data_IF_143980675923
#
_entry.id   IF_143980675923
#
_cell.length_a   1.000
_cell.length_b   1.000
_cell.length_c   1.000
_cell.angle_alpha   90.00
_cell.angle_beta   90.00
_cell.angle_gamma   90.00
#
_symmetry.space_group_name_H-M   'P 1'
#
loop_
_entity.id
_entity.type
_entity.pdbx_description
1 polymer ?
#
# COMPACT_ATOMS: atom_id res chain seq x y z
N UNK A 1 -16.51 -9.08 -17.48
CA UNK A 1 -15.13 -9.33 -16.80
C UNK A 1 -14.66 -8.29 -15.92
N UNK A 2 -15.04 -8.06 -14.68
CA UNK A 2 -15.02 -6.79 -13.61
C UNK A 2 -13.47 -6.47 -13.80
N UNK A 3 -13.43 -5.21 -13.67
CA UNK A 3 -12.34 -4.63 -13.93
C UNK A 3 -10.59 -5.28 -12.83
N UNK A 4 -10.78 -5.91 -11.65
CA UNK A 4 -10.18 -6.78 -11.08
C UNK A 4 -9.97 -7.84 -11.67
N UNK A 5 -10.69 -8.61 -12.42
CA UNK A 5 -10.48 -9.75 -12.90
C UNK A 5 -9.33 -9.66 -14.34
N UNK A 6 -9.44 -8.48 -14.86
CA UNK A 6 -8.72 -8.19 -15.87
C UNK A 6 -7.45 -7.57 -15.33
N UNK A 7 -7.16 -7.05 -14.47
CA UNK A 7 -6.02 -6.47 -13.70
C UNK A 7 -5.25 -7.96 -13.49
N UNK A 8 -6.11 -9.20 -12.34
CA UNK A 8 -5.30 -10.65 -12.38
C UNK A 8 -4.69 -10.97 -13.73
N UNK A 9 -5.91 -11.41 -14.64
CA UNK A 9 -5.20 -11.56 -16.06
C UNK A 9 -3.99 -11.34 -16.17
N UNK A 10 -3.51 -9.61 -16.70
CA UNK A 10 -2.23 -9.41 -16.94
C UNK A 10 -1.64 -9.39 -16.08
N UNK A 11 -1.41 -9.63 -14.40
CA UNK A 11 -0.67 -9.79 -13.68
C UNK A 11 0.08 -11.06 -13.69
N UNK A 12 -0.69 -11.84 -14.29
CA UNK A 12 -0.13 -13.43 -14.49
C UNK A 12 0.95 -13.52 -15.20
N UNK A 13 0.52 -12.63 -16.52
CA UNK A 13 1.45 -12.69 -17.63
C UNK A 13 2.82 -11.37 -17.64
N UNK A 14 2.52 -10.50 -16.31
CA UNK A 14 3.35 -9.84 -16.63
C UNK A 14 4.25 -10.99 -15.41
N UNK A 15 4.01 -11.37 -14.32
CA UNK A 15 5.13 -12.24 -13.58
C UNK A 15 5.51 -13.57 -13.98
N UNK A 16 5.05 -13.88 -14.86
CA UNK A 16 5.29 -14.89 -16.14
C UNK A 16 6.81 -14.05 -16.89
N UNK A 17 6.41 -12.96 -16.85
CA UNK A 17 7.34 -12.62 -18.06
C UNK A 17 8.71 -12.45 -17.34
N UNK A 18 8.18 -11.19 -16.01
CA UNK A 18 9.54 -11.05 -14.80
C UNK A 18 10.30 -12.48 -14.57
N UNK A 19 9.69 -14.01 -14.43
CA UNK A 19 10.19 -14.81 -14.03
C UNK A 19 11.44 -15.47 -14.70
N UNK A 20 10.91 -14.86 -16.32
CA UNK A 20 11.92 -14.92 -17.26
C UNK A 20 13.29 -14.56 -17.10
N UNK A 21 12.56 -13.07 -17.40
CA UNK A 21 13.98 -12.20 -17.65
C UNK A 21 14.94 -11.74 -16.53
N UNK A 22 14.55 -12.18 -15.00
CA UNK A 22 15.54 -12.38 -13.57
C UNK A 22 15.10 -13.79 -12.95
N UNK A 23 16.09 -14.43 -12.17
CA UNK A 23 16.09 -15.82 -12.04
C UNK A 23 15.62 -15.23 -10.16
N UNK A 24 15.04 -16.19 -9.75
CA UNK A 24 14.98 -15.69 -7.85
C UNK A 24 16.71 -16.03 -7.34
N UNK A 25 17.64 -16.80 -8.07
CA UNK A 25 19.06 -16.32 -7.57
C UNK A 25 19.49 -14.91 -7.65
N UNK A 26 19.31 -14.32 -8.97
CA UNK A 26 19.10 -12.61 -8.86
C UNK A 26 18.95 -11.71 -8.26
N UNK A 27 17.49 -12.28 -7.86
CA UNK A 27 16.53 -11.00 -7.09
C UNK A 27 17.28 -11.72 -5.54
N UNK A 28 17.65 -12.63 -5.02
CA UNK A 28 18.66 -12.87 -3.55
C UNK A 28 19.78 -12.20 -3.75
N UNK A 29 20.80 -12.25 -4.85
CA UNK A 29 22.04 -11.23 -4.85
C UNK A 29 21.77 -9.67 -5.46
N UNK A 30 20.87 -9.36 -5.37
CA UNK A 30 20.60 -7.78 -5.10
C UNK A 30 20.90 -6.80 -4.15
N UNK A 31 21.14 -5.53 -4.30
CA UNK A 31 21.60 -5.00 -3.74
C UNK A 31 20.93 -4.81 -1.94
N UNK A 32 19.63 -4.69 -2.15
CA UNK A 32 18.78 -4.31 -1.13
C UNK A 32 17.88 -5.96 -0.42
N UNK A 33 18.32 -7.05 -0.89
CA UNK A 33 17.74 -7.57 -0.54
C UNK A 33 18.01 -8.31 0.95
N UNK A 34 19.35 -8.08 1.23
CA UNK A 34 19.87 -8.42 2.41
C UNK A 34 19.83 -7.16 3.67
N UNK A 35 19.21 -6.41 3.15
CA UNK A 35 18.52 -5.21 3.82
C UNK A 35 17.90 -5.43 5.28
N UNK A 36 18.41 -5.19 6.35
CA UNK A 36 17.13 -4.89 7.20
C UNK A 36 15.95 -4.22 7.03
N UNK A 37 14.75 -4.49 7.16
CA UNK A 37 13.73 -3.43 6.34
C UNK A 37 12.99 -2.61 7.82
N UNK A 38 12.39 -1.66 7.28
CA UNK A 38 11.84 -0.82 8.80
C UNK A 38 10.42 -0.89 8.79
N UNK A 39 10.01 -1.44 10.42
CA UNK A 39 8.78 -1.44 10.22
C UNK A 39 7.64 -0.76 10.05
N UNK A 40 6.50 -0.88 9.20
CA UNK A 40 5.82 0.02 8.93
C UNK A 40 4.94 0.15 10.21
N UNK A 41 4.41 -1.09 10.45
CA UNK A 41 3.81 -0.68 11.83
C UNK A 41 3.95 -0.38 12.72
N UNK A 42 5.30 -0.03 13.16
CA UNK A 42 6.04 0.82 14.42
C UNK A 42 5.85 2.09 14.01
N UNK A 43 6.50 2.36 12.88
CA UNK A 43 6.41 3.64 12.01
C UNK A 43 5.00 4.25 11.92
N UNK A 44 3.77 3.57 11.87
CA UNK A 44 2.42 4.37 12.16
C UNK A 44 2.26 4.62 13.23
N UNK A 45 2.20 3.63 14.47
CA UNK A 45 1.87 3.63 16.12
C UNK A 45 3.16 4.91 16.46
N UNK A 46 3.98 5.31 16.03
CA UNK A 46 4.99 6.18 16.75
C UNK A 46 4.86 7.50 15.48
N UNK A 47 4.25 7.23 14.50
CA UNK A 47 4.34 9.08 13.67
C UNK A 47 3.51 9.21 13.70
N UNK A 48 2.86 9.92 12.12
CA UNK A 48 1.86 10.30 11.79
C UNK A 48 0.45 9.64 11.87
N UNK A 49 0.77 8.64 11.65
CA UNK A 49 -0.27 7.44 10.94
C UNK A 49 -0.63 7.95 9.43
N UNK A 50 -0.09 8.42 8.65
CA UNK A 50 -0.31 8.50 7.66
C UNK A 50 1.02 7.56 6.68
N UNK A 51 0.20 6.54 5.65
CA UNK A 51 1.18 5.93 4.28
C UNK A 51 0.69 7.01 3.13
N UNK A 52 1.35 7.72 2.96
CA UNK A 52 1.31 8.76 1.88
C UNK A 52 1.16 7.46 0.68
N UNK A 53 0.53 8.20 -0.57
CA UNK A 53 1.17 7.12 -1.42
C UNK A 53 1.51 7.92 -2.78
N UNK A 54 2.12 7.36 -3.94
CA UNK A 54 2.53 8.11 -4.80
C UNK A 54 2.10 6.96 -5.92
N UNK A 55 1.26 7.58 -6.56
CA UNK A 55 0.37 6.79 -7.89
C UNK A 55 -0.03 8.10 -8.81
N UNK A 56 0.67 7.85 -10.35
CA UNK A 56 0.52 8.43 -11.12
C UNK A 56 -1.14 8.34 -11.90
N UNK A 57 -2.02 7.48 -11.88
CA UNK A 57 -3.53 7.14 -12.64
C UNK A 57 -3.80 6.10 -11.74
N UNK A 58 -4.80 5.70 -11.80
CA UNK A 58 -5.87 4.99 -11.37
C UNK A 58 -7.03 4.32 -12.23
N UNK A 59 -7.51 3.30 -12.46
CA UNK A 59 -8.56 2.83 -12.93
C UNK A 59 -10.08 3.82 -13.29
N UNK A 60 -10.03 4.10 -12.09
CA UNK A 60 -11.40 5.00 -11.65
C UNK A 60 -11.33 6.11 -12.37
N UNK A 61 -10.20 7.53 -12.13
CA UNK A 61 -9.53 8.55 -12.36
C UNK A 61 -8.70 8.83 -13.61
N UNK A 62 -8.23 7.79 -14.43
CA UNK A 62 -7.57 7.90 -15.33
C UNK A 62 -6.23 8.36 -14.94
N UNK A 63 -5.56 9.56 -15.95
CA UNK A 63 -4.28 10.08 -15.35
C UNK A 63 -4.63 11.01 -14.21
N UNK A 64 -4.01 11.11 -13.06
CA UNK A 64 -3.78 12.02 -11.87
C UNK A 64 -2.63 13.07 -11.35
N UNK A 65 -1.76 12.33 -11.58
CA UNK A 65 0.24 13.38 -11.92
C UNK A 65 0.85 12.38 -12.50
N UNK A 66 1.29 12.38 -13.80
CA UNK A 66 2.23 11.97 -14.62
C UNK A 66 3.50 13.03 -14.66
N UNK A 67 3.42 13.93 -13.88
CA UNK A 67 4.18 14.83 -14.14
C UNK A 67 5.55 14.89 -13.02
N UNK A 68 4.96 14.27 -11.64
CA UNK A 68 5.68 14.53 -10.65
C UNK A 68 6.60 13.79 -10.35
N UNK A 69 8.13 13.75 -9.62
CA UNK A 69 8.65 13.23 -9.99
C UNK A 69 8.65 12.11 -8.18
N UNK A 70 9.09 10.67 -8.48
CA UNK A 70 8.57 9.89 -7.43
C UNK A 70 9.92 10.15 -6.17
N UNK A 71 10.99 10.53 -6.41
CA UNK A 71 12.47 10.46 -5.00
C UNK A 71 11.48 11.63 -4.71
N UNK A 72 11.20 13.21 -5.22
CA UNK A 72 11.12 14.34 -5.30
C UNK A 72 9.86 14.44 -4.01
N UNK A 73 8.53 13.91 -4.58
CA UNK A 73 7.86 13.41 -3.76
C UNK A 73 7.92 12.80 -2.38
N UNK A 74 8.53 11.45 -2.23
CA UNK A 74 9.05 10.32 -1.76
C UNK A 74 9.99 11.55 -0.47
N UNK A 75 10.86 11.97 -0.94
CA UNK A 75 11.59 13.12 0.14
C UNK A 75 11.07 14.06 0.94
N UNK A 76 10.07 14.55 0.13
CA UNK A 76 8.74 15.18 0.76
C UNK A 76 8.07 15.05 1.61
N UNK A 77 7.54 13.78 1.13
CA UNK A 77 6.80 13.15 2.27
C UNK A 77 7.59 12.71 3.66
N UNK A 78 8.80 11.81 3.43
CA UNK A 78 9.68 11.59 4.59
C UNK A 78 9.58 12.99 5.36
N UNK A 79 10.44 14.42 4.82
CA UNK A 79 10.58 15.59 5.49
C UNK A 79 9.75 15.67 6.21
N UNK A 80 8.03 15.69 6.03
CA UNK A 80 7.16 16.69 6.60
C UNK A 80 6.36 14.61 7.41
N UNK A 81 6.91 14.25 7.53
CA UNK A 81 6.60 13.41 8.64
C UNK A 81 5.68 12.24 8.21
N UNK A 82 5.60 11.28 7.13
CA UNK A 82 4.99 10.14 7.02
C UNK A 82 5.55 9.45 7.51
N UNK A 83 4.49 8.71 8.10
CA UNK A 83 5.10 7.28 8.55
C UNK A 83 5.27 6.14 7.33
N UNK A 84 5.14 6.62 6.58
CA UNK A 84 5.81 5.11 5.41
C UNK A 84 5.25 5.66 4.35
N UNK A 85 5.69 5.27 2.99
CA UNK A 85 5.49 5.34 1.34
C UNK A 85 4.40 4.05 0.86
N UNK A 86 3.72 4.52 0.58
CA UNK A 86 2.97 3.51 -0.47
C UNK A 86 3.16 3.94 -1.87
N UNK A 87 3.71 2.65 -2.72
CA UNK A 87 4.14 2.98 -4.32
C UNK A 87 3.92 1.69 -5.24
N UNK A 88 2.90 2.31 -5.94
CA UNK A 88 2.19 1.65 -7.29
C UNK A 88 3.15 1.18 -8.38
N UNK A 89 3.25 -0.43 -8.26
CA UNK A 89 4.16 -0.61 -9.13
C UNK A 89 3.78 -1.82 -10.16
N UNK A 90 2.34 -1.24 -10.22
CA UNK A 90 1.19 -1.94 -11.45
C UNK A 90 1.20 -1.11 -12.41
N UNK A 91 2.18 -1.38 -13.61
CA UNK A 91 2.39 -0.02 -14.68
C UNK A 91 1.11 0.11 -15.99
N UNK A 92 0.52 -1.11 -15.90
CA UNK A 92 -0.51 -0.74 -17.31
C UNK A 92 -2.23 -0.37 -16.26
N UNK A 93 -2.31 -0.24 -15.51
CA UNK A 93 -3.43 0.34 -14.44
C UNK A 93 -3.23 1.16 -13.68
N UNK A 94 -1.96 1.23 -13.22
CA UNK A 94 -1.49 2.46 -12.11
C UNK A 94 -0.51 3.36 -12.82
N UNK A 95 0.24 3.12 -13.74
CA UNK A 95 1.42 3.94 -14.09
C UNK A 95 2.71 3.47 -13.42
N UNK A 96 2.69 3.00 -12.33
CA UNK A 96 4.25 2.19 -11.40
C UNK A 96 5.22 1.45 -12.22
N UNK A 97 5.98 1.88 -11.26
CA UNK A 97 7.03 0.75 -11.28
C UNK A 97 7.90 -0.04 -10.25
N UNK A 98 8.84 -1.27 -10.52
CA UNK A 98 9.48 -1.58 -9.55
C UNK A 98 11.07 -0.64 -9.19
N UNK A 99 10.99 0.03 -10.50
CA UNK A 99 11.88 1.13 -10.75
C UNK A 99 11.83 2.27 -9.64
N UNK A 100 10.81 2.75 -9.44
CA UNK A 100 10.19 3.60 -8.78
C UNK A 100 10.39 3.55 -6.81
N UNK A 101 10.25 2.03 -6.63
CA UNK A 101 10.77 1.90 -5.06
C UNK A 101 12.32 1.61 -5.25
N UNK A 102 13.10 1.37 -6.09
CA UNK A 102 13.93 0.85 -6.27
C UNK A 102 15.06 2.28 -6.35
N UNK A 103 14.18 3.67 -6.95
CA UNK A 103 14.66 4.39 -6.89
C UNK A 103 14.98 5.39 -5.32
N UNK A 104 13.66 5.25 -4.90
CA UNK A 104 12.88 5.78 -4.06
C UNK A 104 14.13 5.16 -2.51
N UNK A 105 14.14 4.49 -2.18
CA UNK A 105 14.85 3.01 -1.27
C UNK A 105 16.27 3.90 -0.93
N UNK A 106 16.80 4.42 -2.47
CA UNK A 106 18.24 5.07 -1.90
C UNK A 106 17.92 6.25 -1.28
N UNK A 107 17.15 7.11 -1.34
CA UNK A 107 16.75 8.59 -1.17
C UNK A 107 16.25 8.83 -0.01
N UNK A 108 15.71 7.94 0.63
CA UNK A 108 14.93 7.73 1.95
C UNK A 108 15.15 6.48 3.07
N UNK A 109 14.14 6.95 4.92
CA UNK A 109 14.63 5.82 5.42
C UNK A 109 13.26 5.52 6.41
N UNK A 110 11.92 6.19 6.03
CA UNK A 110 10.98 5.45 6.30
C UNK A 110 10.37 4.43 5.05
N UNK A 111 9.41 3.30 5.85
CA UNK A 111 9.02 2.25 5.28
C UNK A 111 8.50 2.46 3.87
N UNK A 112 8.30 1.55 3.01
CA UNK A 112 8.16 1.33 1.77
C UNK A 112 7.18 0.02 1.46
N UNK A 113 6.10 0.60 0.93
CA UNK A 113 4.96 -0.74 1.02
C UNK A 113 4.70 -0.56 -1.06
N UNK A 114 5.18 -2.12 -1.40
CA UNK A 114 4.48 -2.01 -2.41
C UNK A 114 3.17 -2.36 -2.57
N UNK A 115 2.85 -1.49 -3.16
CA UNK A 115 1.13 -1.46 -3.73
C UNK A 115 1.22 -2.40 -4.95
N UNK A 116 0.81 -3.38 -5.01
CA UNK A 116 0.73 -3.91 -6.02
C UNK A 116 -0.66 -5.61 -5.66
N UNK A 117 -0.61 -6.34 -6.99
CA UNK A 117 -1.30 -7.35 -7.17
C UNK A 117 -0.72 -8.61 -6.58
N UNK A 118 -0.38 -8.87 -5.67
CA UNK A 118 -0.17 -9.96 -5.22
C UNK A 118 -0.33 -11.29 -5.48
N UNK A 119 0.33 -12.15 -6.35
CA UNK A 119 -1.19 -13.09 -6.83
C UNK A 119 -0.13 -14.65 -6.85
N UNK A 120 1.56 -14.09 -6.81
CA UNK A 120 2.76 -15.37 -6.79
C UNK A 120 3.79 -15.32 -6.30
N UNK A 121 4.40 -15.84 -5.47
CA UNK A 121 5.25 -15.52 -4.25
C UNK A 121 6.99 -15.55 -5.10
N UNK A 122 7.04 -15.16 -6.19
CA UNK A 122 8.10 -14.04 -6.99
C UNK A 122 7.71 -12.81 -6.68
N UNK A 123 6.80 -12.30 -6.80
CA UNK A 123 6.75 -10.87 -6.85
C UNK A 123 7.39 -10.66 -5.10
N UNK A 124 7.29 -11.53 -3.99
CA UNK A 124 7.59 -11.17 -2.61
C UNK A 124 9.27 -10.80 -2.92
N UNK A 125 9.72 -11.96 -3.82
CA UNK A 125 11.17 -12.21 -4.19
C UNK A 125 12.00 -10.58 -4.67
N UNK A 126 10.82 -9.82 -5.37
CA UNK A 126 11.04 -9.01 -6.62
C UNK A 126 10.64 -7.77 -5.25
N UNK A 127 9.83 -7.79 -4.69
CA UNK A 127 9.70 -6.52 -3.59
C UNK A 127 10.98 -6.36 -2.43
N UNK A 128 11.16 -7.55 -1.96
CA UNK A 128 12.52 -7.35 -1.01
C UNK A 128 14.14 -7.05 -1.98
N UNK A 129 13.88 -7.11 -3.32
CA UNK A 129 15.22 -6.95 -4.10
C UNK A 129 15.10 -5.39 -4.57
N UNK A 130 13.70 -5.04 -4.31
CA UNK A 130 13.76 -3.58 -4.74
C UNK A 130 14.18 -2.84 -3.64
N UNK A 131 13.69 -3.33 -2.16
CA UNK A 131 14.04 -2.56 -1.25
C UNK A 131 12.41 -1.81 -1.02
N UNK A 132 11.82 -2.68 -0.85
CA UNK A 132 10.40 -2.79 0.07
C UNK A 132 10.45 -3.13 1.34
N UNK A 133 9.62 -2.39 2.32
CA UNK A 133 9.75 -3.25 3.26
C UNK A 133 8.54 -3.79 3.98
N UNK A 134 7.24 -3.58 3.22
CA UNK A 134 6.14 -4.07 3.23
C UNK A 134 5.33 -4.39 2.35
N UNK A 135 4.28 -5.67 1.71
CA UNK A 135 3.70 -5.88 0.48
C UNK A 135 2.34 -5.75 0.84
N UNK A 136 1.49 -5.37 -0.02
CA UNK A 136 0.31 -5.62 0.27
C UNK A 136 -0.68 -7.15 0.14
N UNK A 137 -1.46 -7.39 0.59
CA UNK A 137 -2.43 -8.68 0.27
C UNK A 137 -3.93 -8.33 -0.42
N UNK A 138 -4.34 -8.23 -1.17
CA UNK A 138 -5.98 -7.80 -1.44
C UNK A 138 -6.70 -9.14 -1.03
N UNK A 139 -7.45 -9.47 0.13
CA UNK A 139 -8.65 -10.58 0.15
C UNK A 139 -9.47 -10.98 -1.32
N UNK A 140 -10.22 -9.92 -1.74
CA UNK A 140 -11.19 -10.35 -2.68
C UNK A 140 -10.44 -10.73 -3.81
N UNK A 141 -8.98 -11.08 -4.06
CA UNK A 141 -8.22 -11.66 -5.26
C UNK A 141 -7.11 -12.59 -4.80
N UNK A 142 -7.41 -13.27 -3.54
CA UNK A 142 -6.76 -14.55 -2.55
C UNK A 142 -7.44 -14.98 -1.87
N UNK A 143 -7.57 -16.44 -1.65
CA UNK A 143 -8.12 -17.32 -0.73
C UNK A 143 -7.49 -17.31 0.32
N UNK A 144 -8.28 -17.61 1.38
CA UNK A 144 -7.47 -18.00 2.69
C UNK A 144 -6.37 -18.11 3.58
N UNK A 145 -6.26 -19.23 2.53
CA UNK A 145 -5.04 -20.19 2.34
C UNK A 145 -3.73 -19.68 1.83
N UNK A 146 -4.00 -18.84 0.65
CA UNK A 146 -2.71 -18.10 0.40
C UNK A 146 -2.72 -16.57 0.91
N UNK A 147 -3.38 -16.38 1.59
CA UNK A 147 -3.12 -15.11 2.51
C UNK A 147 -1.98 -15.39 3.60
N UNK A 148 -3.01 -17.17 4.39
CA UNK A 148 -1.58 -17.43 5.26
C UNK A 148 0.03 -17.98 4.47
N UNK A 149 -0.22 -18.01 3.61
CA UNK A 149 1.19 -18.50 2.86
C UNK A 149 1.76 -17.59 2.67
N UNK A 150 1.28 -16.39 2.07
CA UNK A 150 2.01 -15.02 1.46
C UNK A 150 2.47 -14.70 2.64
N UNK A 151 1.25 -14.17 3.86
CA UNK A 151 2.29 -13.65 5.07
C UNK A 151 3.34 -14.24 5.22
N UNK A 152 3.38 -15.62 5.68
CA UNK A 152 4.47 -16.53 6.24
C UNK A 152 5.99 -16.43 5.27
N UNK A 153 5.76 -16.32 4.16
CA UNK A 153 6.74 -15.98 3.20
C UNK A 153 7.45 -14.36 3.14
N UNK A 154 6.25 -13.43 3.59
CA UNK A 154 6.59 -12.15 3.57
C UNK A 154 7.40 -11.99 4.52
N UNK A 155 7.51 -12.66 5.81
CA UNK A 155 7.95 -12.74 7.16
C UNK A 155 9.65 -13.36 7.10
N UNK A 156 9.23 -14.24 6.32
CA UNK A 156 10.60 -15.35 6.02
C UNK A 156 11.78 -14.39 5.24
N UNK A 157 11.24 -12.83 4.89
CA UNK A 157 11.83 -12.18 3.65
C UNK A 157 12.14 -11.18 4.48
N UNK A 158 11.92 -10.81 6.05
CA UNK A 158 11.55 -9.57 6.69
C UNK A 158 10.36 -8.59 5.96
N UNK A 159 9.50 -9.08 4.85
CA UNK A 159 8.34 -7.94 5.05
C UNK A 159 7.35 -8.32 5.56
N UNK A 160 6.53 -6.96 6.11
CA UNK A 160 5.24 -6.89 6.56
C UNK A 160 4.13 -7.10 5.80
N UNK A 161 3.01 -7.39 6.25
CA UNK A 161 1.81 -7.56 5.38
C UNK A 161 1.40 -6.59 5.75
N UNK A 162 0.35 -5.39 4.84
CA UNK A 162 -0.78 -5.21 4.82
C UNK A 162 -1.98 -5.82 3.98
N UNK A 163 -3.05 -6.35 4.55
CA UNK A 163 -4.21 -7.15 4.02
C UNK A 163 -5.64 -6.29 3.87
N UNK A 164 -5.63 -5.78 2.88
CA UNK A 164 -6.41 -5.21 2.28
C UNK A 164 -8.14 -6.05 2.53
N UNK A 165 -9.14 -5.90 3.04
CA UNK A 165 -10.34 -5.78 3.07
C UNK A 165 -11.41 -5.24 2.66
N UNK A 166 -13.09 -5.80 2.28
CA UNK A 166 -13.71 -4.81 1.38
C UNK A 166 -15.09 -4.90 2.19
N UNK A 167 -15.08 -6.58 2.49
CA UNK A 167 -16.52 -6.55 2.92
C UNK A 167 -16.30 -7.50 4.43
N UNK A 168 -17.48 -8.11 5.03
CA UNK A 168 -17.18 -8.75 6.25
C UNK A 168 -16.70 -10.50 5.61
N UNK A 169 -17.58 -10.80 4.97
CA UNK A 169 -16.78 -12.37 4.38
C UNK A 169 -14.95 -12.74 4.46
N UNK A 170 -14.47 -11.35 4.17
CA UNK A 170 -13.03 -10.91 3.70
C UNK A 170 -12.17 -11.29 4.82
N UNK A 171 -13.30 -11.08 6.22
CA UNK A 171 -12.54 -11.37 7.67
C UNK A 171 -12.33 -12.42 7.73
N UNK A 172 -12.50 -13.35 7.08
CA UNK A 172 -12.00 -14.54 7.30
C UNK A 172 -10.30 -15.43 6.90
N UNK A 173 -9.97 -13.72 5.80
CA UNK A 173 -8.36 -13.97 5.61
C UNK A 173 -8.18 -13.45 6.81
N UNK A 174 -8.33 -12.79 7.49
CA UNK A 174 -7.60 -12.42 8.89
C UNK A 174 -6.94 -13.28 10.02
N UNK A 175 -5.37 -13.37 9.94
CA UNK A 175 -4.79 -14.32 10.72
C UNK A 175 -3.96 -13.38 11.74
N UNK A 176 -3.66 -14.77 12.71
CA UNK A 176 -2.67 -13.98 13.35
C UNK A 176 -1.25 -13.23 13.01
N UNK A 177 -0.94 -13.29 11.99
CA UNK A 177 0.35 -12.84 11.06
C UNK A 177 0.19 -12.05 10.40
N UNK A 178 -0.92 -11.64 10.18
CA UNK A 178 -1.22 -10.04 9.50
C UNK A 178 -0.78 -9.27 10.50
N UNK A 179 0.57 -7.74 10.02
CA UNK A 179 0.64 -6.74 10.47
C UNK A 179 -0.36 -5.47 10.59
N UNK A 180 -0.96 -5.51 9.63
CA UNK A 180 -2.22 -4.41 9.30
C UNK A 180 -3.06 -5.06 8.47
N UNK A 181 -4.38 -4.44 8.95
CA UNK A 181 -5.49 -4.49 8.07
C UNK A 181 -6.08 -3.11 7.41
N UNK A 182 -5.92 -3.03 5.87
CA UNK A 182 -6.54 -2.46 5.55
C UNK A 182 -7.86 -2.11 5.35
N UNK A 183 -8.73 -1.22 5.51
CA UNK A 183 -10.25 -0.99 4.63
C UNK A 183 -10.67 -0.09 3.75
N UNK A 184 -10.58 -0.32 2.95
CA UNK A 184 -11.17 0.14 1.78
C UNK A 184 -12.46 0.74 1.46
N UNK A 185 -12.07 2.33 1.87
CA UNK A 185 -13.43 2.96 1.61
C UNK A 185 -14.39 2.56 0.38
N UNK A 186 -13.68 2.31 -0.90
CA UNK A 186 -14.29 2.17 -2.04
C UNK A 186 -14.69 1.16 -2.19
N UNK A 187 -15.65 0.47 -2.73
CA UNK A 187 -15.65 -0.89 -3.44
C UNK A 187 -15.51 -0.38 -5.16
N UNK A 188 -14.73 -1.82 -5.09
CA UNK A 188 -14.15 -2.29 -6.21
C UNK A 188 -15.24 -2.22 -7.39
N UNK A 189 -16.66 -2.52 -7.16
CA UNK A 189 -17.64 -2.85 -8.08
C UNK A 189 -17.67 -1.81 -8.78
N UNK A 190 -18.16 -0.71 -7.98
CA UNK A 190 -19.13 0.68 -8.67
C UNK A 190 -18.29 1.64 -8.14
N UNK A 191 -17.32 1.70 -7.58
CA UNK A 191 -16.15 3.01 -6.88
C UNK A 191 -16.58 3.88 -5.86
N UNK A 192 -17.84 3.54 -5.31
CA UNK A 192 -19.05 4.20 -4.53
C UNK A 192 -17.97 4.42 -3.19
N UNK A 193 -17.88 5.58 -2.63
CA UNK A 193 -16.52 5.32 -1.68
C UNK A 193 -17.74 5.18 -0.10
N UNK A 194 -18.03 4.71 0.84
CA UNK A 194 -18.57 4.49 2.29
C UNK A 194 -17.80 4.42 3.13
N UNK A 195 -17.81 5.57 4.03
CA UNK A 195 -16.74 5.64 5.10
C UNK A 195 -17.47 4.94 6.21
N UNK A 196 -19.00 4.78 6.52
CA UNK A 196 -19.43 4.59 7.95
C UNK A 196 -19.71 3.01 7.64
N UNK A 197 -19.24 2.40 6.07
CA UNK A 197 -19.23 0.71 6.03
C UNK A 197 -17.59 0.39 6.50
N UNK A 198 -16.73 1.42 6.21
CA UNK A 198 -15.35 1.18 6.99
C UNK A 198 -15.36 1.21 8.61
N UNK A 199 -16.06 1.93 8.93
CA UNK A 199 -16.19 1.79 10.41
C UNK A 199 -16.87 1.00 11.01
N UNK A 200 -17.76 0.10 10.28
CA UNK A 200 -18.38 -1.21 10.35
C UNK A 200 -17.44 -2.35 10.51
N UNK A 201 -16.82 -2.31 9.28
CA UNK A 201 -15.96 -3.79 9.26
C UNK A 201 -14.57 -2.99 10.61
N UNK A 202 -14.37 -1.71 10.47
CA UNK A 202 -13.05 -2.18 11.73
C UNK A 202 -13.26 -2.45 13.32
N UNK A 203 -14.81 -2.23 13.70
CA UNK A 203 -15.16 -2.68 14.54
C UNK A 203 -15.02 -4.22 14.96
N UNK A 204 -15.24 -4.95 13.59
CA UNK A 204 -15.18 -6.60 13.60
C UNK A 204 -14.00 -7.02 13.32
N UNK A 205 -12.55 -6.30 13.44
CA UNK A 205 -11.39 -6.50 13.39
C UNK A 205 -11.11 -6.91 14.78
N UNK A 206 -10.12 -8.21 15.00
CA UNK A 206 -9.37 -8.37 16.23
C UNK A 206 -8.87 -7.00 17.15
N UNK A 207 -8.61 -6.40 17.88
CA UNK A 207 -8.48 -5.46 18.71
C UNK A 207 -6.86 -5.15 18.51
N UNK A 208 -6.11 -6.19 18.45
CA UNK A 208 -4.85 -6.21 18.17
C UNK A 208 -4.13 -6.06 16.98
N UNK A 209 -4.71 -6.10 16.02
CA UNK A 209 -4.64 -5.70 14.26
C UNK A 209 -5.27 -4.05 14.31
N UNK A 210 -3.82 -3.72 13.85
CA UNK A 210 -3.89 -2.24 13.27
C UNK A 210 -4.70 -1.56 12.36
N UNK A 211 -5.52 -1.02 12.20
CA UNK A 211 -6.77 -0.61 11.31
C UNK A 211 -6.27 0.48 10.40
N UNK A 212 -5.95 0.05 9.25
CA UNK A 212 -5.64 1.39 8.03
C UNK A 212 -6.95 1.73 7.39
N UNK A 213 -7.19 3.32 7.53
CA UNK A 213 -8.16 3.44 6.38
C UNK A 213 -7.92 4.03 5.11
N UNK A 214 -8.38 3.18 4.05
CA UNK A 214 -7.93 3.23 2.26
C UNK A 214 -8.59 3.82 1.70
N UNK A 215 -8.24 4.63 0.77
CA UNK A 215 -9.20 5.58 -0.41
C UNK A 215 -10.23 6.58 0.16
N UNK A 216 -10.66 6.63 -1.03
CA UNK A 216 -11.95 7.72 -0.14
C UNK A 216 -11.91 9.05 0.91
N UNK A 217 -10.54 9.39 1.18
CA UNK A 217 -10.07 10.56 2.22
C UNK A 217 -9.93 11.43 1.20
N UNK A 218 -10.97 12.64 1.45
CA UNK A 218 -11.14 13.57 0.20
C UNK A 218 -11.00 15.22 1.15
N UNK A 219 -10.93 14.79 2.00
CA UNK A 219 -11.04 16.34 2.98
C UNK A 219 -10.84 15.92 4.54
N UNK A 220 -10.17 17.13 5.10
CA UNK A 220 -9.46 17.03 6.46
C UNK A 220 -10.73 16.34 7.28
N UNK A 221 -12.17 16.36 7.26
CA UNK A 221 -13.17 15.81 8.00
C UNK A 221 -12.96 14.80 7.79
N UNK A 222 -13.16 14.00 6.55
CA UNK A 222 -13.15 12.86 6.40
C UNK A 222 -11.72 12.05 7.55
N UNK A 223 -11.03 12.63 7.65
CA UNK A 223 -9.60 12.08 8.42
C UNK A 223 -9.97 11.61 10.02
N UNK A 224 -10.26 13.35 10.16
CA UNK A 224 -10.94 13.49 11.63
C UNK A 224 -11.63 12.63 12.06
N UNK A 225 -13.09 12.33 11.11
CA UNK A 225 -14.30 11.11 11.17
C UNK A 225 -13.50 9.76 11.47
N UNK A 226 -12.84 9.71 10.40
CA UNK A 226 -12.20 7.80 10.24
C UNK A 226 -11.48 8.06 11.68
N UNK A 227 -10.08 8.81 12.48
CA UNK A 227 -9.52 8.78 13.44
C UNK A 227 -10.21 8.71 14.76
N UNK A 228 -11.47 9.37 15.08
CA UNK A 228 -12.48 9.68 15.77
C UNK A 228 -13.31 7.99 16.07
N UNK A 229 -13.03 7.61 14.92
CA UNK A 229 -14.25 6.43 14.89
C UNK A 229 -12.59 5.19 15.08
N UNK A 230 -11.29 5.52 15.67
CA UNK A 230 -10.37 4.79 15.65
C UNK A 230 -9.82 3.98 15.14
N UNK A 231 -9.54 4.52 13.57
CA UNK A 231 -8.74 3.89 12.62
C UNK A 231 -7.19 4.18 13.41
N UNK A 232 -6.30 3.45 13.55
CA UNK A 232 -4.89 3.36 13.68
C UNK A 232 -3.96 4.53 12.50
N UNK A 233 -4.42 4.22 11.06
CA UNK A 233 -3.84 4.63 10.00
C UNK A 233 -4.43 4.95 8.68
N UNK A 234 -3.92 5.70 7.80
CA UNK A 234 -4.42 6.31 6.88
C UNK A 234 -3.46 6.14 5.46
N UNK A 235 -4.04 5.72 4.79
CA UNK A 235 -3.34 5.26 3.06
C UNK A 235 -4.16 6.45 2.30
N UNK A 236 -3.18 7.30 1.87
CA UNK A 236 -3.88 8.73 1.47
C UNK A 236 -2.85 8.82 0.23
N UNK A 237 -3.61 8.90 -1.18
CA UNK A 237 -2.93 9.30 -2.54
C UNK A 237 -3.54 10.26 -3.38
N UNK A 238 -4.79 10.11 -3.54
CA UNK A 238 -5.11 10.85 -4.13
C UNK A 238 -5.47 12.40 -4.19
N UNK A 239 -5.63 12.85 -2.27
CA UNK A 239 -5.58 13.71 -1.67
C UNK A 239 -4.53 14.77 -1.82
N UNK A 240 -3.09 14.02 -1.92
CA UNK A 240 -1.76 14.67 -2.69
C UNK A 240 -1.62 14.91 -3.97
N UNK A 241 -1.85 13.46 -4.33
CA UNK A 241 -1.21 13.38 -6.01
C UNK A 241 -1.95 14.40 -6.68
N UNK A 242 -3.50 14.62 -6.64
CA UNK A 242 -3.61 15.87 -7.45
C UNK A 242 -3.36 17.09 -7.58
N UNK A 243 -2.51 17.61 -6.51
CA UNK A 243 -2.04 18.91 -6.54
C UNK A 243 -0.69 18.79 -7.42
N UNK A 244 -0.17 20.02 -7.51
CA UNK A 244 0.93 20.35 -8.13
C UNK A 244 2.28 20.03 -7.23
N UNK A 245 2.22 20.44 -6.28
CA UNK A 245 3.07 19.62 -5.23
C UNK A 245 2.30 18.90 -4.11
N UNK A 246 2.70 17.75 -4.46
CA UNK A 246 1.80 16.42 -3.41
C UNK A 246 2.71 16.74 -2.27
N UNK A 247 4.11 16.94 -1.95
CA UNK A 247 4.49 17.40 -0.58
C UNK A 247 4.43 18.67 0.25
N UNK A 248 4.02 19.39 -0.62
CA UNK A 248 3.56 20.57 0.06
C UNK A 248 2.50 20.47 0.64
N UNK A 249 1.09 19.90 -0.50
CA UNK A 249 0.15 19.68 0.01
C UNK A 249 0.09 18.46 1.21
N UNK A 250 0.73 17.54 1.94
CA UNK A 250 1.18 16.18 2.70
C UNK A 250 1.53 17.30 3.67
N UNK A 251 2.08 17.84 4.03
CA UNK A 251 2.40 18.92 4.80
C UNK A 251 1.60 19.91 5.12
N UNK A 252 0.84 20.89 4.60
CA UNK A 252 -0.17 21.66 4.82
C UNK A 252 -1.28 20.52 5.62
N UNK A 253 -1.48 18.93 5.35
CA UNK A 253 -2.55 18.41 6.05
C UNK A 253 -1.88 18.21 7.45
N UNK A 254 -0.09 17.96 7.66
CA UNK A 254 0.26 17.65 8.76
C UNK A 254 0.12 18.78 9.84
N UNK A 255 0.29 20.04 8.82
CA UNK A 255 0.13 20.83 10.16
C UNK A 255 -1.69 21.28 10.90
N UNK A 256 -1.97 20.89 9.60
CA UNK A 256 -3.81 20.81 10.21
C UNK A 256 -4.08 19.91 11.11
N UNK A 257 -3.81 18.61 11.48
CA UNK A 257 -4.16 17.54 11.74
C UNK A 257 -3.58 17.30 12.97
N UNK A 258 -1.95 18.77 13.54
CA UNK A 258 -1.22 19.12 14.76
C UNK A 258 -1.92 19.84 15.31
N UNK A 259 -2.15 21.02 14.96
CA UNK A 259 -2.84 22.37 15.46
C UNK A 259 -4.66 21.58 15.91
#
# INVERSE_FOLDING_TARGET
MNILNKIIEHKKIEVAQAKKKISLTELKEAVFFQRKTFSLKKSVKSGSGIISEFKRKSPSKGIINDKADVSEVAKSYEKFGASGISILTDESFFGGTLHDILKVRQEISIPILRKDFMIDEYQFYEAKANGADAVLLIASCLSPAQVQEFTELSHGLDLEVLLEIHTEEELKHINRNVDLAGINNRNLKDFKVDLQHSVNLKNMLPKEILAVAESGIYAVEDFKFLKEKGFDAFLMGEYFMRNEDPGLAFGELINIIKN
#
